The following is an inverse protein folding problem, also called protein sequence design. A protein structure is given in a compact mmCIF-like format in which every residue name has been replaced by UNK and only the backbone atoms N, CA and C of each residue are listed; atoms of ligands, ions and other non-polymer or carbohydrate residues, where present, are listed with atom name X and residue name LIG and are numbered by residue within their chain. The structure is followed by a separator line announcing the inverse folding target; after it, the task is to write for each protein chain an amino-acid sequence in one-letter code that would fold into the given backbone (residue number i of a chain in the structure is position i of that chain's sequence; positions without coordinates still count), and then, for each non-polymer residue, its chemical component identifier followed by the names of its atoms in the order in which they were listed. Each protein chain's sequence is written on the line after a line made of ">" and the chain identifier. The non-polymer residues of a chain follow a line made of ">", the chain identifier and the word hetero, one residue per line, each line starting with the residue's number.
data_IF_737564729061
#
_entry.id   IF_737564729061
#
_cell.length_a   1.000
_cell.length_b   1.000
_cell.length_c   1.000
_cell.angle_alpha   90.00
_cell.angle_beta   90.00
_cell.angle_gamma   90.00
#
_symmetry.space_group_name_H-M   'P 1'
#
loop_
_entity.id
_entity.type
_entity.pdbx_description
1 polymer ?
#
# COMPACT_ATOMS: atom_id res chain seq x y z
N UNK A 1 1.31 27.98 -27.66
CA UNK A 1 2.25 26.69 -28.21
C UNK A 1 2.46 25.45 -27.12
N UNK A 2 3.40 25.78 -25.68
CA UNK A 2 3.64 25.09 -24.87
C UNK A 2 2.50 24.33 -24.26
N UNK A 3 1.63 24.75 -24.45
CA UNK A 3 0.11 23.58 -24.05
C UNK A 3 -0.49 22.97 -25.41
N UNK A 4 -0.19 23.33 -26.66
CA UNK A 4 -0.76 22.33 -27.23
C UNK A 4 -0.11 21.56 -27.75
N UNK A 5 1.63 21.67 -27.51
CA UNK A 5 2.78 21.09 -27.42
C UNK A 5 2.31 19.39 -26.75
N UNK A 6 1.90 20.02 -25.18
CA UNK A 6 1.62 19.04 -24.35
C UNK A 6 0.46 18.16 -24.72
N UNK A 7 -0.39 18.69 -25.13
CA UNK A 7 -1.60 18.09 -25.59
C UNK A 7 -1.15 16.98 -26.82
N UNK A 8 -0.94 17.08 -27.81
CA UNK A 8 -0.18 16.94 -29.03
C UNK A 8 0.90 15.72 -28.70
N UNK A 9 1.58 15.76 -27.58
CA UNK A 9 2.32 15.14 -27.03
C UNK A 9 1.68 13.41 -26.48
N UNK A 10 0.99 13.97 -25.19
CA UNK A 10 0.09 13.20 -24.88
C UNK A 10 -0.79 12.58 -25.81
N UNK A 11 -1.54 12.80 -27.17
CA UNK A 11 -2.34 12.14 -28.05
C UNK A 11 -1.57 11.26 -28.51
N UNK A 12 -0.46 11.61 -28.99
CA UNK A 12 0.46 10.68 -29.58
C UNK A 12 1.00 9.23 -28.93
N UNK A 13 1.30 9.49 -27.68
CA UNK A 13 1.27 8.18 -26.54
C UNK A 13 0.21 7.16 -26.37
N UNK A 14 -1.33 8.04 -26.70
CA UNK A 14 -2.68 7.32 -27.12
C UNK A 14 -2.73 6.45 -28.03
N UNK A 15 -2.23 7.17 -29.55
CA UNK A 15 -2.39 6.85 -30.26
C UNK A 15 -0.96 5.76 -31.18
N UNK A 16 0.02 5.49 -30.20
CA UNK A 16 0.58 4.67 -30.08
C UNK A 16 0.62 3.31 -30.33
N UNK A 17 -0.05 2.43 -31.09
CA UNK A 17 -0.68 0.79 -30.83
C UNK A 17 0.86 -0.05 -30.31
N UNK A 18 0.60 -0.62 -29.87
CA UNK A 18 1.17 -1.80 -29.81
C UNK A 18 1.84 -2.63 -30.86
N UNK A 19 2.94 -3.34 -31.10
CA UNK A 19 3.04 -4.49 -32.08
C UNK A 19 3.20 -5.76 -31.28
N UNK A 20 1.67 -6.49 -31.57
CA UNK A 20 1.06 -7.14 -30.60
C UNK A 20 2.11 -8.51 -30.77
N UNK A 21 2.47 -8.83 -31.98
CA UNK A 21 3.78 -10.16 -31.82
C UNK A 21 4.65 -9.89 -30.99
N UNK A 22 5.43 -8.51 -30.98
CA UNK A 22 6.65 -8.21 -30.25
C UNK A 22 5.96 -8.34 -28.60
N UNK A 23 4.94 -7.43 -28.07
CA UNK A 23 4.90 -7.80 -27.22
C UNK A 23 4.48 -8.80 -26.68
N UNK A 24 4.16 -9.85 -27.12
CA UNK A 24 3.10 -11.08 -26.62
C UNK A 24 4.68 -12.09 -26.19
N UNK A 25 5.61 -12.05 -27.34
CA UNK A 25 6.94 -12.73 -27.31
C UNK A 25 7.71 -12.18 -25.47
N UNK A 26 7.65 -10.78 -25.47
CA UNK A 26 8.13 -10.17 -24.16
C UNK A 26 7.45 -10.45 -22.68
N UNK A 27 5.61 -10.45 -22.91
CA UNK A 27 5.09 -10.84 -21.82
C UNK A 27 5.32 -12.34 -21.67
N UNK A 28 5.88 -13.22 -22.51
CA UNK A 28 5.89 -14.51 -22.47
C UNK A 28 7.21 -14.96 -21.63
N UNK A 29 8.10 -14.26 -22.16
CA UNK A 29 9.43 -14.05 -21.80
C UNK A 29 9.41 -13.90 -19.89
N UNK A 30 8.97 -12.56 -19.83
CA UNK A 30 8.69 -12.35 -18.84
C UNK A 30 7.86 -13.08 -17.63
N UNK A 31 6.85 -13.99 -17.97
CA UNK A 31 6.38 -14.90 -17.53
C UNK A 31 7.17 -16.24 -17.12
N UNK A 32 8.04 -16.38 -18.00
CA UNK A 32 8.96 -17.53 -17.95
C UNK A 32 10.21 -17.38 -16.82
N UNK A 33 10.75 -16.20 -17.24
CA UNK A 33 11.34 -15.55 -15.67
C UNK A 33 10.87 -15.39 -14.44
N UNK A 34 9.52 -15.70 -14.64
CA UNK A 34 8.50 -15.73 -13.17
C UNK A 34 8.55 -14.20 -12.56
N UNK A 35 8.40 -13.48 -13.57
CA UNK A 35 8.23 -12.16 -13.61
C UNK A 35 6.48 -12.08 -13.28
N UNK A 36 5.71 -11.12 -12.32
CA UNK A 36 4.06 -11.06 -11.90
C UNK A 36 3.63 -9.68 -13.09
N UNK A 37 3.12 -10.47 -13.90
CA UNK A 37 2.95 -9.57 -15.58
C UNK A 37 1.55 -9.00 -14.90
N UNK A 38 0.95 -8.72 -13.45
CA UNK A 38 -0.03 -7.67 -13.34
C UNK A 38 0.59 -6.72 -12.91
N UNK A 39 2.54 -6.67 -12.71
CA UNK A 39 2.93 -5.61 -12.91
C UNK A 39 3.35 -4.66 -13.65
N UNK A 40 2.68 -5.18 -14.81
CA UNK A 40 3.31 -4.89 -16.35
C UNK A 40 1.97 -3.62 -16.50
N UNK A 41 1.37 -3.46 -15.88
CA UNK A 41 0.04 -2.23 -16.15
C UNK A 41 -1.18 -2.89 -17.35
N UNK A 42 -1.57 -3.98 -17.80
CA UNK A 42 -2.18 -4.69 -18.48
C UNK A 42 -2.94 -4.93 -17.68
N UNK A 43 -3.79 -5.00 -17.91
CA UNK A 43 -5.64 -5.65 -17.31
C UNK A 43 -5.62 -7.16 -17.72
N UNK A 44 -6.01 -8.09 -16.92
CA UNK A 44 -5.90 -9.67 -17.06
C UNK A 44 -6.22 -9.94 -18.69
N UNK A 45 -7.88 -9.71 -19.04
CA UNK A 45 -8.38 -9.46 -20.09
C UNK A 45 -7.14 -8.99 -21.10
N UNK A 46 -6.48 -7.90 -21.38
CA UNK A 46 -5.46 -7.99 -22.23
C UNK A 46 -4.53 -8.34 -22.05
N UNK A 47 -4.06 -9.76 -20.83
CA UNK A 47 -3.11 -10.31 -20.71
C UNK A 47 -3.47 -11.59 -21.26
N UNK A 48 -4.78 -11.97 -21.46
CA UNK A 48 -5.41 -13.05 -21.87
C UNK A 48 -5.47 -13.19 -23.21
N UNK A 49 -5.82 -12.40 -23.83
CA UNK A 49 -5.69 -11.90 -25.26
C UNK A 49 -4.59 -11.90 -26.13
N UNK A 50 -3.13 -11.73 -25.16
CA UNK A 50 -2.19 -11.87 -25.81
C UNK A 50 -1.27 -12.61 -25.64
N UNK A 51 -1.14 -13.53 -24.82
CA UNK A 51 -0.71 -14.35 -24.33
C UNK A 51 -1.58 -16.13 -25.19
N UNK A 52 -2.78 -15.83 -25.02
CA UNK A 52 -3.79 -16.80 -25.78
C UNK A 52 -3.69 -18.07 -24.46
N UNK A 53 -3.72 -17.35 -23.27
CA UNK A 53 -3.56 -18.24 -21.73
C UNK A 53 -4.62 -17.85 -21.16
N UNK A 54 -5.71 -18.64 -20.85
CA UNK A 54 -6.69 -17.96 -19.50
C UNK A 54 -5.90 -17.45 -18.23
N UNK A 55 -5.60 -16.33 -18.09
CA UNK A 55 -5.06 -15.81 -17.46
C UNK A 55 -5.33 -16.16 -16.03
N UNK A 56 -4.66 -17.27 -14.76
CA UNK A 56 -5.79 -17.81 -13.77
C UNK A 56 -6.88 -17.07 -12.95
N UNK A 57 -7.43 -17.79 -13.18
CA UNK A 57 -8.78 -17.40 -11.95
C UNK A 57 -9.04 -15.80 -11.22
N UNK A 58 -10.74 -15.51 -12.32
CA UNK A 58 -11.00 -14.24 -12.00
C UNK A 58 -10.27 -14.08 -10.47
N UNK A 59 -10.27 -12.86 -9.92
CA UNK A 59 -10.28 -12.61 -8.44
C UNK A 59 -11.70 -12.55 -8.12
N UNK A 60 -12.18 -13.44 -7.61
CA UNK A 60 -13.88 -13.21 -6.77
C UNK A 60 -13.45 -12.57 -5.71
N UNK A 61 -14.47 -11.41 -6.11
CA UNK A 61 -14.58 -10.93 -4.89
C UNK A 61 -15.39 -12.06 -3.84
N UNK A 62 -14.19 -12.07 -2.74
CA UNK A 62 -15.10 -12.79 -1.72
C UNK A 62 -16.41 -12.24 -1.16
N UNK A 63 -17.20 -13.75 -1.48
CA UNK A 63 -18.54 -13.48 -0.20
C UNK A 63 -18.01 -13.02 0.91
N UNK A 64 -17.49 -12.16 1.31
CA UNK A 64 -16.78 -11.56 2.95
C UNK A 64 -18.05 -10.93 3.66
N UNK A 65 -18.47 -11.20 4.47
CA UNK A 65 -20.02 -10.52 4.90
C UNK A 65 -18.87 -9.43 6.47
N UNK A 66 -18.94 -8.65 6.23
CA UNK A 66 -18.11 -7.75 7.12
C UNK A 66 -18.98 -7.96 8.47
N UNK A 67 -20.46 -7.51 8.12
CA UNK A 67 -21.17 -7.47 8.97
C UNK A 67 -21.47 -8.32 10.04
N UNK A 68 -21.76 -9.63 9.59
CA UNK A 68 -21.39 -11.15 10.41
C UNK A 68 -20.37 -11.05 10.83
N UNK A 69 -19.11 -10.62 9.90
CA UNK A 69 -17.66 -10.89 11.03
C UNK A 69 -17.52 -9.78 12.40
N UNK A 70 -18.16 -8.64 12.22
CA UNK A 70 -18.06 -7.69 13.34
C UNK A 70 -18.70 -8.15 14.58
N UNK A 71 -19.74 -9.30 14.40
CA UNK A 71 -20.98 -9.40 15.67
C UNK A 71 -20.04 -10.82 16.00
N UNK A 72 -19.10 -11.13 15.25
CA UNK A 72 -18.19 -12.50 16.35
C UNK A 72 -17.25 -11.95 17.30
N UNK A 73 -17.20 -12.43 18.09
CA UNK A 73 -16.21 -11.83 19.17
C UNK A 73 -14.45 -11.81 18.68
N UNK A 74 -13.92 -11.01 18.31
CA UNK A 74 -12.40 -10.91 17.98
C UNK A 74 -11.53 -12.15 18.58
N UNK A 75 -11.15 -13.16 17.70
CA UNK A 75 -10.22 -13.65 18.23
C UNK A 75 -9.26 -13.69 18.68
N UNK A 76 -8.39 -12.12 18.09
CA UNK A 76 -7.24 -11.78 17.74
C UNK A 76 -6.90 -10.69 18.76
N UNK A 77 -5.70 -10.70 19.71
CA UNK A 77 -5.69 -9.59 20.83
C UNK A 77 -4.15 -9.04 20.32
N UNK A 78 -4.57 -7.53 21.12
CA UNK A 78 -3.15 -6.73 20.88
C UNK A 78 -2.03 -7.65 21.41
N UNK A 79 -0.94 -7.73 20.55
CA UNK A 79 0.38 -8.33 21.09
C UNK A 79 0.69 -9.86 20.33
N UNK A 80 -0.65 -10.31 19.67
CA UNK A 80 -0.67 -11.64 19.00
C UNK A 80 0.34 -11.29 17.36
N UNK A 81 1.08 -12.12 17.59
CA UNK A 81 1.85 -12.47 15.63
C UNK A 81 1.71 -13.32 15.30
N UNK A 82 1.22 -13.44 13.80
CA UNK A 82 0.97 -14.45 13.15
C UNK A 82 1.98 -14.47 11.96
N UNK A 83 2.38 -16.04 11.59
CA UNK A 83 2.90 -16.11 10.62
C UNK A 83 1.98 -16.35 9.97
N UNK A 84 2.11 -16.19 8.40
CA UNK A 84 1.40 -15.85 7.39
C UNK A 84 2.23 -16.74 5.86
N UNK A 85 2.72 -17.69 5.66
CA UNK A 85 3.63 -18.73 5.05
C UNK A 85 5.09 -17.61 5.26
N UNK A 86 4.99 -17.11 4.82
CA UNK A 86 7.13 -16.22 4.98
C UNK A 86 6.81 -14.64 5.28
N UNK A 87 5.64 -14.28 5.67
CA UNK A 87 4.84 -12.97 6.49
C UNK A 87 4.87 -13.13 7.87
N UNK A 88 5.55 -12.04 8.57
CA UNK A 88 4.31 -11.43 9.76
C UNK A 88 3.45 -10.52 9.61
N UNK A 89 2.47 -11.04 10.76
CA UNK A 89 1.13 -10.06 10.77
C UNK A 89 1.24 -9.87 12.48
N UNK A 90 0.73 -8.77 12.69
CA UNK A 90 0.86 -8.30 14.11
C UNK A 90 -0.54 -7.60 14.09
N UNK A 91 -1.05 -7.14 15.46
CA UNK A 91 -1.81 -6.63 16.07
C UNK A 91 -1.36 -6.09 17.18
N UNK A 92 -0.94 -4.89 16.87
CA UNK A 92 -0.17 -3.77 18.04
C UNK A 92 -0.15 -2.44 17.56
N UNK A 93 0.58 -1.64 17.65
CA UNK A 93 0.72 -0.21 17.88
C UNK A 93 1.78 0.31 16.97
N UNK A 94 1.74 0.96 16.11
CA UNK A 94 2.82 1.20 15.49
C UNK A 94 3.74 2.35 15.80
N UNK A 95 3.45 3.13 17.46
CA UNK A 95 4.09 4.14 17.98
C UNK A 95 4.77 3.37 18.95
N UNK A 96 4.46 1.97 19.61
CA UNK A 96 4.86 1.01 20.47
C UNK A 96 6.38 0.80 20.08
N UNK A 97 7.45 1.19 20.67
CA UNK A 97 9.03 0.50 20.03
C UNK A 97 8.81 -0.91 20.95
N UNK A 98 8.15 -1.72 21.35
CA UNK A 98 7.88 -3.01 21.64
C UNK A 98 7.50 -3.90 21.22
N UNK A 99 6.28 -3.41 20.51
CA UNK A 99 5.41 -4.04 19.59
C UNK A 99 6.08 -3.99 18.66
N UNK A 100 6.71 -2.97 17.60
CA UNK A 100 7.59 -3.20 16.48
C UNK A 100 8.70 -3.94 16.14
N UNK A 101 9.61 -4.11 17.67
CA UNK A 101 10.66 -4.58 17.72
C UNK A 101 10.07 -5.98 18.16
N UNK A 102 9.30 -6.27 18.36
CA UNK A 102 8.52 -7.37 18.62
C UNK A 102 8.11 -8.56 17.27
N UNK A 103 7.44 -7.50 16.10
CA UNK A 103 6.96 -7.95 14.59
C UNK A 103 8.60 -7.89 13.70
N UNK A 104 9.61 -7.05 13.88
CA UNK A 104 10.90 -7.03 13.17
C UNK A 104 11.86 -7.91 13.25
N UNK A 105 11.64 -8.09 15.48
CA UNK A 105 13.55 -8.83 15.53
C UNK A 105 14.64 -7.94 15.08
N UNK A 106 15.62 -8.84 14.53
CA UNK A 106 16.53 -8.05 14.04
C UNK A 106 16.67 -8.04 12.86
N UNK A 107 15.54 -8.30 11.92
CA UNK A 107 15.38 -7.85 10.51
C UNK A 107 15.32 -5.93 10.10
N UNK A 108 15.75 -6.04 9.37
CA UNK A 108 15.35 -4.11 8.46
C UNK A 108 14.85 -4.76 7.53
N UNK A 109 13.55 -3.14 7.09
CA UNK A 109 12.95 -3.13 6.18
C UNK A 109 13.91 -2.75 4.84
N UNK A 110 13.79 -3.31 3.70
CA UNK A 110 14.24 -2.15 2.51
C UNK A 110 13.53 -1.12 1.98
N UNK A 111 11.96 -1.11 2.28
CA UNK A 111 10.93 -0.32 1.97
C UNK A 111 9.85 -0.55 3.23
N UNK A 112 9.28 0.90 3.44
CA UNK A 112 7.88 1.13 4.25
C UNK A 112 7.18 1.78 3.69
N UNK A 113 5.79 1.13 3.21
CA UNK A 113 4.84 1.74 2.84
C UNK A 113 3.37 1.57 4.13
N UNK A 114 3.26 2.93 4.23
CA UNK A 114 2.35 2.65 5.59
C UNK A 114 1.07 3.95 4.65
N UNK A 115 -0.01 3.36 5.09
CA UNK A 115 -0.90 3.98 5.22
C UNK A 115 -1.80 4.83 6.98
N UNK A 116 -1.58 5.69 7.52
CA UNK A 116 -1.87 5.89 8.67
C UNK A 116 -2.90 6.77 9.00
N UNK A 117 -3.84 6.69 9.65
CA UNK A 117 -5.18 7.82 10.06
C UNK A 117 -4.26 9.27 9.18
N UNK A 118 -5.19 9.84 8.81
CA UNK A 118 -5.35 11.17 8.21
C UNK A 118 -5.55 12.11 9.14
N UNK A 119 -5.80 12.26 10.19
CA UNK A 119 -6.49 13.38 11.03
C UNK A 119 -7.17 14.28 10.47
N UNK A 120 -8.04 13.75 9.78
CA UNK A 120 -9.61 14.08 8.87
C UNK A 120 -10.73 13.89 9.66
N UNK A 121 -10.86 13.16 10.95
CA UNK A 121 -12.05 12.87 11.48
C UNK A 121 -13.02 11.84 10.67
N UNK A 122 -12.70 10.96 9.97
CA UNK A 122 -13.47 10.23 8.37
C UNK A 122 -14.46 9.55 9.58
N UNK A 123 -15.51 9.37 8.78
CA UNK A 123 -16.47 8.71 9.44
C UNK A 123 -17.23 8.33 7.94
N UNK A 124 -17.55 6.30 7.97
CA UNK A 124 -18.15 5.98 6.95
C UNK A 124 -19.98 5.85 6.58
N UNK A 125 -20.32 6.13 4.96
CA UNK A 125 -21.78 6.05 5.50
C UNK A 125 -22.74 5.14 6.76
N UNK A 126 -21.97 3.97 6.93
CA UNK A 126 -22.03 3.28 7.55
C UNK A 126 -21.74 3.71 9.25
N UNK A 127 -21.61 5.15 9.63
CA UNK A 127 -21.03 4.95 11.14
C UNK A 127 -19.29 4.72 11.48
N UNK A 128 -18.96 3.96 10.73
CA UNK A 128 -17.64 3.54 11.21
C UNK A 128 -16.40 4.52 11.04
N UNK A 129 -15.72 4.60 12.16
CA UNK A 129 -14.42 5.50 12.23
C UNK A 129 -13.10 4.99 12.38
N UNK A 130 -12.07 5.85 12.37
CA UNK A 130 -10.89 5.25 11.93
C UNK A 130 -10.53 5.82 13.56
N UNK A 131 -10.07 4.79 14.25
CA UNK A 131 -8.80 5.32 14.77
C UNK A 131 -7.91 6.20 15.69
N UNK A 132 -7.58 7.17 16.29
CA UNK A 132 -6.71 7.94 16.13
C UNK A 132 -6.75 8.93 14.64
N UNK A 133 -7.92 8.99 13.98
CA UNK A 133 -7.96 10.27 13.21
C UNK A 133 -8.88 11.40 13.60
N UNK A 134 -9.25 11.63 14.82
CA UNK A 134 -9.89 12.88 15.46
C UNK A 134 -8.72 13.78 16.15
N UNK A 135 -7.53 13.27 16.48
CA UNK A 135 -6.52 14.14 17.01
C UNK A 135 -6.30 15.81 16.77
N UNK A 136 -6.04 16.14 17.95
CA UNK A 136 -5.39 17.61 17.25
C UNK A 136 -4.24 17.59 16.97
N UNK A 137 -3.88 18.94 16.24
CA UNK A 137 -2.52 18.97 15.85
C UNK A 137 -1.49 18.41 16.01
N UNK A 138 -1.77 19.24 17.55
CA UNK A 138 -0.21 18.56 18.29
C UNK A 138 -0.02 17.67 18.93
N UNK A 139 -1.60 16.62 19.19
CA UNK A 139 -1.16 14.76 19.71
C UNK A 139 -1.18 14.64 18.20
N UNK A 140 -1.92 14.59 16.93
CA UNK A 140 -1.32 13.93 15.89
C UNK A 140 -0.12 13.83 15.71
N UNK A 141 0.93 15.31 15.27
CA UNK A 141 2.00 15.41 15.26
C UNK A 141 2.93 14.65 16.12
N UNK A 142 2.49 14.36 17.49
CA UNK A 142 3.25 13.40 18.40
C UNK A 142 2.89 12.12 17.50
N UNK A 143 1.34 11.58 17.55
CA UNK A 143 1.44 10.55 17.13
C UNK A 143 2.42 9.95 16.07
N UNK A 144 2.10 10.58 14.72
CA UNK A 144 2.90 10.73 13.05
C UNK A 144 4.54 10.32 13.70
N UNK A 145 5.21 11.20 15.01
CA UNK A 145 6.68 11.31 14.67
C UNK A 145 6.86 10.06 15.70
N UNK A 146 6.20 9.85 16.50
CA UNK A 146 6.44 8.43 17.08
C UNK A 146 6.67 7.32 15.92
N UNK A 147 5.85 7.21 15.13
CA UNK A 147 5.19 6.27 14.54
C UNK A 147 6.82 6.18 13.08
N UNK A 148 6.54 7.31 13.13
CA UNK A 148 7.88 7.31 12.21
C UNK A 148 9.25 7.28 13.12
N UNK A 149 9.67 7.20 14.15
CA UNK A 149 10.66 6.95 14.68
C UNK A 149 11.04 5.75 14.60
N UNK A 150 9.90 4.97 15.07
CA UNK A 150 9.73 3.30 15.03
C UNK A 150 10.39 2.82 13.68
N UNK A 151 9.42 3.66 12.50
CA UNK A 151 9.86 2.94 11.05
C UNK A 151 11.46 3.60 10.92
N UNK A 152 11.85 4.58 11.11
CA UNK A 152 13.56 5.05 10.85
C UNK A 152 14.39 3.86 11.52
N UNK A 153 14.32 3.50 12.96
CA UNK A 153 14.68 2.22 13.65
C UNK A 153 14.77 1.20 12.89
N UNK A 154 13.88 1.02 12.15
CA UNK A 154 13.84 -0.25 11.39
C UNK A 154 13.81 -0.70 9.87
N UNK A 155 14.02 0.60 9.62
CA UNK A 155 14.74 0.74 8.20
C UNK A 155 16.33 0.83 7.89
N UNK A 156 16.46 0.19 6.56
CA UNK A 156 17.96 -0.09 6.28
C UNK A 156 18.38 1.14 5.97
N UNK A 157 19.79 1.57 5.75
CA UNK A 157 20.67 2.80 5.37
C UNK A 157 20.42 2.63 4.06
N UNK A 158 19.26 3.74 3.25
CA UNK A 158 19.28 3.89 2.19
C UNK A 158 17.51 2.92 1.58
N UNK A 159 16.95 2.98 2.26
CA UNK A 159 15.50 2.16 2.24
C UNK A 159 14.63 3.14 1.67
N UNK A 160 13.71 2.91 1.51
CA UNK A 160 12.28 4.10 0.78
C UNK A 160 11.19 4.20 1.57
N UNK A 161 10.77 5.38 1.96
CA UNK A 161 9.53 5.22 2.82
C UNK A 161 8.66 5.87 1.69
N UNK A 162 7.16 5.04 1.72
CA UNK A 162 6.27 5.65 0.96
C UNK A 162 4.97 5.60 2.17
N UNK A 163 3.92 6.95 2.22
CA UNK A 163 3.28 7.22 3.19
C UNK A 163 2.08 8.16 2.92
N UNK A 164 1.54 7.48 2.37
CA UNK A 164 -0.12 7.95 2.44
C UNK A 164 -0.19 9.16 3.66
N UNK A 165 -1.14 9.90 2.69
CA UNK A 165 -1.46 11.31 3.44
C UNK A 165 -2.55 12.16 3.37
N UNK A 166 -4.10 12.41 3.79
CA UNK A 166 -4.34 13.68 3.09
C UNK A 166 -3.81 15.04 3.00
N UNK A 167 -3.41 16.23 1.92
CA UNK A 167 -3.19 17.16 1.78
C UNK A 167 -3.34 18.30 2.83
N UNK A 168 -4.15 18.16 3.29
CA UNK A 168 -4.68 19.30 4.33
C UNK A 168 -3.93 18.69 5.63
N UNK A 169 -3.89 17.88 5.84
CA UNK A 169 -2.38 17.42 6.95
C UNK A 169 -1.34 17.49 6.69
N UNK A 170 -0.55 17.90 5.44
CA UNK A 170 0.72 17.66 4.85
C UNK A 170 1.26 18.18 5.54
N UNK A 171 1.35 19.09 6.27
CA UNK A 171 2.16 19.96 6.86
C UNK A 171 2.78 19.15 7.85
N UNK A 172 2.11 18.19 8.67
CA UNK A 172 2.39 17.43 10.65
C UNK A 172 2.84 16.09 9.59
N UNK A 173 2.33 15.62 8.03
CA UNK A 173 3.06 14.60 8.38
C UNK A 173 4.54 15.01 7.48
N UNK A 174 4.66 16.21 6.81
CA UNK A 174 6.13 16.30 6.36
C UNK A 174 7.12 16.99 7.80
N UNK A 175 6.29 17.50 8.62
CA UNK A 175 7.31 17.72 9.59
C UNK A 175 7.90 16.68 10.43
N UNK A 176 6.54 15.88 11.13
CA UNK A 176 7.26 14.63 11.65
C UNK A 176 8.53 13.56 10.84
N UNK A 177 7.78 13.60 9.71
CA UNK A 177 8.81 12.76 8.72
C UNK A 177 10.51 12.93 8.56
N UNK A 178 10.74 14.43 8.53
CA UNK A 178 11.84 15.04 8.82
C UNK A 178 12.17 15.03 10.15
N UNK A 179 11.42 15.07 11.65
CA UNK A 179 11.99 14.93 12.28
C UNK A 179 12.18 13.82 13.18
N UNK A 180 11.44 12.48 12.73
CA UNK A 180 12.48 11.24 12.66
C UNK A 180 13.37 10.79 12.06
#
# INVERSE_FOLDING_TARGET
>A
QKKAYILADNRTALDAGWDEELLSVEMQELQELGFDLSMTGFDEKELTDLLGVDAGSEAKEDDFDLSAALEKAAFVQRGDVWTVGRHKLMCGDATSAEDVSALMGDTKANLILTDPPYGVSFKSASGLTIQNDSMKNEEFYTFLLSSFQRMAEHLEKGGSAYVFHADTEGLNFRKAFIDA
#
